data_IF_645026680247
#
_entry.id   IF_645026680247
#
_cell.length_a   1.000
_cell.length_b   1.000
_cell.length_c   1.000
_cell.angle_alpha   90.00
_cell.angle_beta   90.00
_cell.angle_gamma   90.00
#
_symmetry.space_group_name_H-M   'P 1'
#
loop_
_entity.id
_entity.type
_entity.pdbx_description
1 polymer ?
#
# COMPACT_ATOMS: atom_id res chain seq x y z
N UNK A 1 -34.33 -47.83 -7.60
CA UNK A 1 -35.08 -47.87 -6.49
C UNK A 1 -35.70 -46.38 -6.03
N UNK A 2 -36.76 -45.96 -6.04
CA UNK A 2 -36.84 -44.97 -5.41
C UNK A 2 -36.31 -43.30 -5.77
N UNK A 3 -37.13 -43.06 -6.91
CA UNK A 3 -37.43 -41.64 -7.26
C UNK A 3 -37.99 -40.84 -6.06
N UNK A 4 -37.61 -39.32 -5.71
CA UNK A 4 -38.60 -38.41 -5.57
C UNK A 4 -38.49 -37.54 -6.03
N UNK A 5 -39.72 -37.14 -6.34
CA UNK A 5 -40.10 -35.42 -7.03
C UNK A 5 -40.33 -34.32 -6.92
N UNK A 6 -39.51 -33.74 -7.72
CA UNK A 6 -39.98 -31.99 -7.36
C UNK A 6 -40.97 -31.29 -7.09
N UNK A 7 -41.36 -30.38 -6.59
CA UNK A 7 -42.60 -30.16 -6.18
C UNK A 7 -42.56 -28.34 -6.76
N UNK A 8 -42.97 -28.05 -7.76
CA UNK A 8 -42.93 -26.15 -8.03
C UNK A 8 -44.35 -26.22 -7.55
N UNK A 9 -44.40 -24.88 -7.03
CA UNK A 9 -45.44 -23.89 -5.90
C UNK A 9 -45.03 -22.83 -6.85
N UNK A 10 -46.77 -22.51 -7.75
CA UNK A 10 -46.91 -21.46 -8.19
C UNK A 10 -47.52 -20.31 -7.60
N UNK A 11 -47.68 -19.07 -7.06
CA UNK A 11 -48.17 -18.36 -6.30
C UNK A 11 -48.96 -17.06 -7.41
N UNK A 12 -49.82 -17.16 -7.16
CA UNK A 12 -51.00 -16.34 -7.97
C UNK A 12 -51.15 -14.99 -6.72
N UNK A 13 -50.96 -14.03 -7.69
CA UNK A 13 -51.17 -12.55 -6.91
C UNK A 13 -52.48 -11.94 -7.01
N UNK A 14 -53.35 -12.08 -6.33
CA UNK A 14 -54.94 -11.35 -6.50
C UNK A 14 -54.13 -10.02 -5.83
N UNK A 15 -55.17 -8.82 -6.68
CA UNK A 15 -54.78 -7.61 -5.95
C UNK A 15 -56.39 -7.04 -6.13
N UNK A 16 -56.47 -7.41 -4.23
CA UNK A 16 -57.90 -6.38 -3.95
C UNK A 16 -57.76 -5.39 -3.68
N UNK A 17 -58.17 -4.16 -4.28
CA UNK A 17 -58.69 -2.50 -3.98
C UNK A 17 -59.17 -2.31 -2.76
N UNK A 18 -58.36 -2.24 -1.87
CA UNK A 18 -59.68 -1.55 -0.84
C UNK A 18 -59.57 0.57 -0.26
N UNK A 19 -60.10 0.92 -0.95
CA UNK A 19 -60.20 1.76 -0.75
C UNK A 19 -60.69 2.25 1.15
N UNK A 20 -59.69 3.04 1.88
CA UNK A 20 -59.78 3.39 3.00
C UNK A 20 -60.10 5.33 3.06
N UNK A 21 -60.88 5.16 3.93
CA UNK A 21 -61.17 6.91 4.30
C UNK A 21 -59.81 7.34 4.80
N UNK A 22 -59.64 8.55 4.61
CA UNK A 22 -58.44 9.18 5.20
C UNK A 22 -59.20 9.64 6.52
N UNK A 23 -58.88 9.51 7.83
CA UNK A 23 -58.98 10.09 9.01
C UNK A 23 -58.24 11.01 9.75
N UNK A 24 -58.61 12.38 9.51
CA UNK A 24 -57.28 13.57 9.68
C UNK A 24 -57.46 13.48 11.39
N UNK A 25 -56.82 12.97 11.89
CA UNK A 25 -56.75 12.95 13.16
C UNK A 25 -55.27 12.04 13.80
N UNK A 26 -54.40 12.17 13.05
CA UNK A 26 -52.83 11.62 13.90
C UNK A 26 -52.21 12.52 14.69
N UNK A 27 -52.47 12.50 15.61
CA UNK A 27 -51.36 12.96 16.57
C UNK A 27 -50.06 12.78 16.76
N UNK A 28 -49.30 13.50 15.88
CA UNK A 28 -47.86 12.99 16.04
C UNK A 28 -47.25 12.85 17.37
N UNK A 29 -46.68 11.76 18.10
CA UNK A 29 -45.95 11.95 18.92
C UNK A 29 -44.44 12.43 18.44
N UNK A 30 -44.31 13.78 19.18
CA UNK A 30 -42.38 13.93 19.16
C UNK A 30 -41.61 13.46 19.16
N UNK A 31 -40.86 12.97 18.53
CA UNK A 31 -39.76 12.70 18.65
C UNK A 31 -38.55 13.60 18.84
N UNK A 32 -38.63 13.06 20.62
CA UNK A 32 -37.56 13.43 20.95
C UNK A 32 -36.30 12.59 20.33
N UNK A 33 -35.48 13.31 19.54
CA UNK A 33 -33.93 12.70 19.39
C UNK A 33 -33.64 12.82 20.78
N UNK A 34 -33.20 11.78 21.25
CA UNK A 34 -32.59 11.24 22.45
C UNK A 34 -31.07 11.14 21.77
N UNK A 35 -29.99 12.54 21.80
CA UNK A 35 -28.94 12.44 21.23
C UNK A 35 -28.94 11.25 21.72
N UNK A 36 -27.59 10.39 20.93
CA UNK A 36 -27.48 9.19 21.04
C UNK A 36 -26.07 9.15 22.03
N UNK A 37 -25.98 8.27 23.14
CA UNK A 37 -25.15 8.42 24.04
C UNK A 37 -23.99 8.09 23.33
N UNK A 38 -22.98 8.94 23.67
CA UNK A 38 -21.58 9.50 23.36
C UNK A 38 -21.07 7.91 23.85
N UNK A 39 -20.33 6.91 23.37
CA UNK A 39 -20.15 5.88 23.85
C UNK A 39 -19.25 6.30 24.73
N UNK A 40 -18.74 5.56 25.82
CA UNK A 40 -17.49 5.86 27.13
C UNK A 40 -16.29 6.01 26.34
N UNK A 41 -15.44 6.79 26.42
CA UNK A 41 -14.34 7.27 25.66
C UNK A 41 -13.46 5.79 26.22
N UNK A 42 -12.80 5.08 24.95
CA UNK A 42 -11.59 3.41 24.94
C UNK A 42 -10.31 4.10 25.51
N UNK A 43 -9.74 3.77 25.91
CA UNK A 43 -8.52 3.90 26.21
C UNK A 43 -7.33 2.64 25.20
N UNK A 44 -6.52 3.03 24.47
CA UNK A 44 -5.59 2.27 23.18
C UNK A 44 -4.07 2.73 23.75
N UNK A 45 -3.50 1.51 23.67
CA UNK A 45 -2.46 1.37 23.11
C UNK A 45 -1.56 1.04 22.22
N UNK A 46 -1.33 2.07 21.52
CA UNK A 46 -0.79 2.58 20.30
C UNK A 46 0.85 2.14 20.51
N UNK A 47 0.73 0.98 20.35
CA UNK A 47 2.59 0.40 20.35
C UNK A 47 3.44 0.98 19.17
N UNK A 48 4.79 1.55 19.30
CA UNK A 48 6.03 2.16 18.79
C UNK A 48 6.55 1.06 17.53
N UNK A 49 6.25 0.09 18.02
CA UNK A 49 6.55 -1.36 17.37
C UNK A 49 5.87 -1.56 16.25
N UNK A 50 4.63 -0.96 15.75
CA UNK A 50 3.71 -1.06 14.71
C UNK A 50 3.80 0.33 13.85
N UNK A 51 3.50 0.95 15.00
CA UNK A 51 2.99 2.11 14.63
C UNK A 51 4.32 3.31 14.67
N UNK A 52 5.59 3.36 15.24
CA UNK A 52 6.69 4.30 15.30
C UNK A 52 7.48 4.35 14.24
N UNK A 53 7.97 5.54 14.26
CA UNK A 53 8.91 5.67 12.68
C UNK A 53 10.34 6.61 13.65
N UNK A 54 11.67 6.32 13.07
CA UNK A 54 12.68 7.51 13.96
C UNK A 54 12.71 8.48 12.27
N UNK A 55 11.80 9.77 12.41
CA UNK A 55 11.38 10.23 11.16
C UNK A 55 13.05 11.56 10.84
N UNK A 56 13.58 11.74 12.40
CA UNK A 56 14.72 12.79 12.07
C UNK A 56 15.61 11.95 12.88
N UNK A 57 16.90 11.65 12.32
CA UNK A 57 18.04 10.77 12.60
C UNK A 57 19.24 11.62 12.58
N UNK A 58 19.41 12.26 13.65
CA UNK A 58 20.92 13.02 13.19
C UNK A 58 22.25 12.07 12.96
N UNK A 59 23.48 12.58 12.01
CA UNK A 59 24.15 12.01 12.22
C UNK A 59 25.23 11.60 13.46
N UNK A 60 25.21 10.48 13.74
CA UNK A 60 25.86 9.63 15.08
C UNK A 60 24.51 9.20 15.61
N UNK A 61 23.36 9.32 15.34
CA UNK A 61 22.36 9.10 16.13
C UNK A 61 22.54 7.57 16.08
N UNK A 62 21.76 6.69 16.91
CA UNK A 62 21.46 5.47 16.89
C UNK A 62 19.89 4.96 17.36
N UNK A 63 18.84 5.55 17.56
CA UNK A 63 17.55 5.65 17.95
C UNK A 63 16.92 4.79 16.81
N UNK A 64 16.33 3.79 17.37
CA UNK A 64 15.69 2.39 16.50
C UNK A 64 14.59 1.98 17.00
N UNK A 65 13.57 1.59 16.03
CA UNK A 65 12.17 0.94 16.86
C UNK A 65 12.49 -0.89 16.57
N UNK A 66 12.42 -1.35 17.60
CA UNK A 66 12.42 -2.83 17.94
C UNK A 66 11.29 -3.06 18.15
N UNK A 67 10.68 -4.31 18.31
CA UNK A 67 9.35 -5.53 18.59
C UNK A 67 9.08 -4.60 19.79
N UNK A 68 9.96 -4.25 20.64
CA UNK A 68 9.68 -3.29 22.11
C UNK A 68 9.74 -1.94 21.91
N UNK A 69 9.13 -1.76 20.91
CA UNK A 69 9.81 0.12 21.16
C UNK A 69 10.81 1.03 20.64
N UNK A 70 10.66 1.85 20.86
CA UNK A 70 12.12 3.07 20.71
C UNK A 70 13.10 2.75 22.06
N UNK A 71 14.26 2.16 21.54
CA UNK A 71 15.12 2.21 22.02
C UNK A 71 16.75 2.52 21.55
N UNK A 72 18.06 2.83 22.42
CA UNK A 72 18.97 3.50 21.59
C UNK A 72 18.61 5.20 21.50
N UNK A 73 17.83 5.40 22.61
CA UNK A 73 17.51 6.85 22.05
C UNK A 73 18.46 8.02 22.93
N UNK A 74 19.46 8.38 22.77
CA UNK A 74 20.56 9.24 22.85
C UNK A 74 20.56 10.91 22.23
N UNK A 75 20.13 10.66 21.50
CA UNK A 75 20.23 12.25 21.16
C UNK A 75 19.63 12.99 20.46
N UNK A 76 19.38 14.25 21.34
CA UNK A 76 18.01 15.35 21.96
C UNK A 76 17.34 15.99 20.86
N UNK A 77 17.97 15.75 19.13
CA UNK A 77 17.76 15.83 17.74
C UNK A 77 17.06 15.25 17.36
N UNK A 78 17.06 14.04 17.69
CA UNK A 78 16.21 12.80 17.46
C UNK A 78 14.70 13.12 17.41
N UNK A 79 13.69 12.71 16.16
CA UNK A 79 12.38 13.19 16.32
C UNK A 79 11.93 11.44 15.77
N UNK A 80 11.07 10.87 16.80
CA UNK A 80 10.59 9.52 16.63
C UNK A 80 9.04 9.78 16.63
N UNK A 81 8.30 9.78 15.72
CA UNK A 81 6.88 10.42 15.09
C UNK A 81 6.02 8.49 15.30
N UNK A 82 4.90 8.79 16.10
CA UNK A 82 3.83 7.42 15.96
C UNK A 82 2.72 8.03 16.11
N UNK A 83 2.14 7.58 14.75
CA UNK A 83 1.05 7.42 13.65
C UNK A 83 -0.31 6.45 14.16
N UNK A 84 -1.49 6.93 14.32
CA UNK A 84 -2.69 6.45 14.61
C UNK A 84 -3.91 7.30 13.92
N UNK A 85 -4.97 6.31 13.49
CA UNK A 85 -6.16 7.18 12.89
C UNK A 85 -7.30 7.62 13.57
N UNK A 86 -8.21 8.20 13.80
CA UNK A 86 -9.59 8.68 14.72
C UNK A 86 -10.24 8.83 13.73
N UNK A 87 -11.44 8.18 14.33
CA UNK A 87 -12.73 8.24 13.35
C UNK A 87 -13.25 9.26 13.65
N UNK A 88 -13.41 10.00 15.03
CA UNK A 88 -14.20 11.15 15.37
C UNK A 88 -13.64 12.24 15.84
N UNK A 89 -13.87 13.24 16.13
CA UNK A 89 -13.19 14.59 16.57
C UNK A 89 -13.59 14.81 17.82
N UNK A 90 -12.85 15.79 18.76
CA UNK A 90 -13.19 16.11 19.95
C UNK A 90 -11.93 15.92 21.05
N UNK A 91 -11.98 15.71 22.18
CA UNK A 91 -10.44 15.58 23.13
C UNK A 91 -9.80 14.50 23.30
N UNK A 92 -8.51 14.48 22.78
CA UNK A 92 -7.56 13.58 22.78
C UNK A 92 -7.34 14.16 23.93
N UNK A 93 -6.26 12.61 24.89
CA UNK A 93 -5.71 12.97 26.35
C UNK A 93 -4.26 11.93 25.89
N UNK A 94 -3.44 12.45 25.52
CA UNK A 94 -1.62 11.58 25.17
C UNK A 94 -0.88 11.22 26.51
N UNK A 95 -0.81 10.18 26.79
CA UNK A 95 0.29 9.61 27.82
C UNK A 95 1.38 8.92 26.73
N UNK A 96 2.21 8.74 27.26
CA UNK A 96 3.22 8.11 27.02
C UNK A 96 3.97 6.69 28.25
N UNK A 97 3.62 5.45 27.43
CA UNK A 97 4.66 4.46 28.06
C UNK A 97 6.02 4.15 28.24
N UNK A 98 6.75 4.37 29.04
CA UNK A 98 7.85 4.25 28.94
C UNK A 98 8.81 4.06 30.23
N UNK A 99 9.91 3.86 30.33
CA UNK A 99 11.39 3.95 31.37
C UNK A 99 12.64 4.49 30.81
N UNK A 100 12.98 5.12 32.08
CA UNK A 100 14.61 5.59 32.02
C UNK A 100 15.45 4.99 32.80
N UNK A 101 15.76 4.23 32.02
CA UNK A 101 16.54 2.78 32.57
C UNK A 101 18.13 3.58 33.20
N UNK A 102 18.72 4.93 33.03
CA UNK A 102 19.38 5.41 33.53
C UNK A 102 19.20 6.77 33.93
N UNK A 103 18.94 6.80 35.31
CA UNK A 103 18.25 8.31 36.02
C UNK A 103 16.94 8.62 35.37
N UNK A 104 16.96 10.12 35.25
CA UNK A 104 15.66 11.21 34.87
C UNK A 104 16.07 11.61 33.45
N UNK A 105 15.22 11.72 32.96
CA UNK A 105 14.63 12.47 31.61
C UNK A 105 13.60 13.19 31.60
N UNK A 106 13.50 14.66 30.68
CA UNK A 106 12.00 15.50 30.13
C UNK A 106 12.58 15.00 28.56
N UNK A 107 11.29 14.78 27.96
CA UNK A 107 11.17 14.41 27.02
C UNK A 107 9.79 15.36 26.11
N UNK A 108 9.41 16.25 25.06
CA UNK A 108 8.84 16.58 24.51
C UNK A 108 7.93 15.77 24.11
N UNK A 109 6.22 15.28 24.11
CA UNK A 109 5.72 14.87 23.33
C UNK A 109 4.61 16.27 22.66
N UNK A 110 4.73 15.91 21.20
CA UNK A 110 4.40 17.16 20.14
C UNK A 110 3.10 16.15 19.59
N UNK A 111 1.86 16.50 20.10
CA UNK A 111 0.43 16.70 19.17
C UNK A 111 -0.61 17.70 18.33
N UNK A 112 -0.79 17.55 17.61
CA UNK A 112 -1.74 19.03 17.18
C UNK A 112 -1.09 19.87 17.23
N UNK A 113 -0.25 20.19 16.78
CA UNK A 113 0.83 21.42 17.11
C UNK A 113 1.01 21.82 18.51
N UNK A 114 0.32 21.18 19.67
CA UNK A 114 0.95 21.31 20.74
C UNK A 114 1.90 20.62 21.36
N UNK A 115 3.14 21.15 22.45
CA UNK A 115 3.93 20.40 22.89
C UNK A 115 3.60 20.66 24.26
N UNK A 116 3.81 19.56 24.98
CA UNK A 116 4.05 19.37 26.24
C UNK A 116 5.35 18.26 26.87
N UNK A 117 5.50 19.10 28.19
CA UNK A 117 7.25 18.64 28.58
C UNK A 117 6.56 17.47 29.57
N UNK A 118 7.55 15.68 29.51
CA UNK A 118 6.72 14.98 29.95
C UNK A 118 8.12 14.33 31.05
N UNK A 119 8.26 14.56 31.82
CA UNK A 119 9.24 14.19 32.93
C UNK A 119 9.18 12.52 33.50
N UNK A 120 10.02 11.67 32.58
CA UNK A 120 10.65 9.87 32.89
C UNK A 120 11.42 9.93 34.39
N UNK A 121 10.90 8.97 35.03
CA UNK A 121 11.78 8.49 36.32
C UNK A 121 11.53 6.64 36.25
N UNK A 122 12.58 6.05 36.90
CA UNK A 122 12.50 4.68 36.74
C UNK A 122 12.64 3.86 36.07
N UNK A 123 12.93 2.62 35.89
CA UNK A 123 13.62 1.82 35.37
C UNK A 123 12.50 0.50 34.90
N UNK A 124 11.05 0.87 34.99
CA UNK A 124 10.36 -0.26 35.15
C UNK A 124 9.23 0.70 33.63
N UNK A 125 8.38 0.31 32.86
CA UNK A 125 7.39 0.91 31.74
C UNK A 125 6.38 1.45 32.74
N UNK A 126 6.24 2.86 33.15
CA UNK A 126 5.34 3.40 33.90
C UNK A 126 4.64 4.59 32.60
N UNK A 127 3.14 4.43 32.85
CA UNK A 127 2.34 5.50 31.86
C UNK A 127 2.21 6.88 32.77
N UNK A 128 2.96 7.70 31.17
CA UNK A 128 3.01 9.33 32.05
C UNK A 128 2.09 10.30 30.87
N UNK A 129 1.41 10.85 31.68
CA UNK A 129 0.52 11.67 30.96
C UNK A 129 0.86 12.90 30.61
N UNK A 130 0.84 13.27 29.29
CA UNK A 130 1.55 14.15 28.72
C UNK A 130 0.49 15.47 28.89
N UNK A 131 -0.85 15.55 28.14
CA UNK A 131 -1.65 16.38 28.35
C UNK A 131 -2.58 15.86 27.18
N UNK A 132 -4.00 17.20 26.86
CA UNK A 132 -4.81 16.93 25.81
C UNK A 132 -4.70 17.83 25.46
N UNK A 133 -5.28 17.93 23.99
CA UNK A 133 -5.66 18.67 22.23
C UNK A 133 -7.02 18.26 22.14
N UNK A 134 -7.93 19.44 21.07
CA UNK A 134 -8.92 19.43 20.88
C UNK A 134 -8.46 18.46 19.61
N UNK A 135 -9.16 17.47 18.84
CA UNK A 135 -9.41 16.96 17.62
C UNK A 135 -10.29 17.95 16.58
N UNK A 136 -10.19 18.26 15.67
CA UNK A 136 -10.79 18.65 14.65
C UNK A 136 -11.58 18.29 13.53
N UNK A 137 -10.96 17.31 12.94
CA UNK A 137 -10.78 16.61 11.76
C UNK A 137 -10.92 15.08 11.83
N UNK A 138 -11.20 14.27 11.86
CA UNK A 138 -11.03 13.20 11.57
C UNK A 138 -9.82 12.36 10.72
N UNK A 139 -9.45 11.58 11.14
CA UNK A 139 -8.09 11.24 10.17
C UNK A 139 -7.19 10.85 10.59
N UNK A 140 -5.61 11.02 10.53
CA UNK A 140 -4.66 10.34 10.67
C UNK A 140 -3.76 11.27 12.04
N UNK A 141 -3.24 11.32 13.47
CA UNK A 141 -2.89 11.81 13.92
C UNK A 141 -1.19 11.43 13.78
N UNK A 142 -0.44 12.61 14.51
CA UNK A 142 1.28 12.09 14.41
C UNK A 142 1.35 13.23 15.98
N UNK A 143 1.85 11.61 17.08
CA UNK A 143 2.32 12.54 18.10
C UNK A 143 4.73 12.36 17.64
N UNK A 144 4.40 13.26 18.00
CA UNK A 144 6.13 13.67 17.78
C UNK A 144 6.56 13.46 18.98
N UNK A 145 8.09 12.48 19.55
CA UNK A 145 8.33 12.58 21.09
C UNK A 145 9.98 13.28 20.28
N UNK A 146 10.69 13.65 21.12
CA UNK A 146 11.81 14.38 21.27
C UNK A 146 12.23 14.60 22.39
N UNK A 147 13.38 14.48 22.23
CA UNK A 147 14.29 14.43 24.34
C UNK A 147 15.04 16.39 24.37
N UNK A 148 14.63 15.98 25.47
CA UNK A 148 15.19 17.74 26.18
C UNK A 148 16.50 17.49 27.00
N UNK A 149 16.11 16.71 28.14
CA UNK A 149 17.41 16.68 28.89
C UNK A 149 17.60 15.07 29.78
N UNK A 150 18.52 15.03 30.24
CA UNK A 150 18.40 13.65 31.09
C UNK A 150 19.67 13.61 31.69
N UNK A 151 19.60 12.53 32.77
CA UNK A 151 20.62 12.81 33.97
C UNK A 151 21.95 11.54 34.02
N UNK A 152 21.25 10.68 33.10
CA UNK A 152 21.92 9.27 32.34
C UNK A 152 22.22 9.46 30.55
N UNK A 153 22.63 7.73 30.48
CA UNK A 153 23.35 7.85 29.11
C UNK A 153 22.03 7.85 27.83
N UNK A 154 20.49 7.59 28.26
CA UNK A 154 19.51 7.60 27.24
C UNK A 154 18.46 8.11 28.18
N UNK A 155 17.36 8.79 27.10
CA UNK A 155 16.11 9.63 27.30
C UNK A 155 15.09 8.67 27.88
N UNK A 156 15.04 7.58 26.89
CA UNK A 156 14.04 6.43 27.64
C UNK A 156 13.92 5.59 26.45
N UNK A 157 13.57 3.97 26.79
CA UNK A 157 13.02 3.45 26.38
C UNK A 157 11.52 3.65 26.55
N UNK A 158 10.58 3.46 25.24
CA UNK A 158 9.08 4.25 24.96
C UNK A 158 8.62 2.57 24.48
N UNK A 159 7.55 2.08 25.00
CA UNK A 159 6.67 1.16 23.98
C UNK A 159 5.59 1.31 23.48
N UNK A 160 5.11 2.40 23.96
CA UNK A 160 3.45 2.46 23.52
C UNK A 160 3.48 4.52 23.47
N UNK A 161 2.19 5.10 22.42
CA UNK A 161 1.26 6.34 23.42
C UNK A 161 0.27 5.62 23.52
N UNK A 162 -0.01 6.04 24.59
CA UNK A 162 -1.40 5.84 25.52
C UNK A 162 -2.49 6.57 24.89
N UNK A 163 -3.25 6.41 24.40
CA UNK A 163 -4.18 7.94 23.95
C UNK A 163 -6.30 7.21 24.96
N UNK A 164 -6.52 8.28 24.70
CA UNK A 164 -8.11 8.16 25.45
C UNK A 164 -8.61 9.56 25.14
N UNK A 165 -10.01 9.45 25.70
CA UNK A 165 -11.18 10.75 25.47
C UNK A 165 -12.20 10.67 24.57
N UNK A 166 -13.18 11.78 24.65
CA UNK A 166 -13.90 11.74 23.17
C UNK A 166 -13.82 11.35 22.15
N UNK A 167 -12.36 11.83 21.21
CA UNK A 167 -11.83 11.46 19.92
C UNK A 167 -11.30 9.74 19.68
N UNK A 168 -11.25 9.47 21.25
CA UNK A 168 -11.17 7.50 21.15
C UNK A 168 -12.36 6.98 20.81
N UNK A 169 -13.54 7.00 20.98
CA UNK A 169 -14.59 6.68 21.48
C UNK A 169 -15.29 5.51 20.66
N UNK A 170 -14.49 5.91 19.33
CA UNK A 170 -15.10 4.98 18.58
C UNK A 170 -14.26 4.72 16.92
N UNK A 171 -13.64 3.82 16.20
CA UNK A 171 -13.09 3.64 14.66
C UNK A 171 -11.85 4.37 15.09
N UNK A 172 -10.84 3.76 16.13
CA UNK A 172 -9.59 4.18 16.31
C UNK A 172 -8.98 2.92 15.19
N UNK A 173 -8.11 3.44 14.33
CA UNK A 173 -7.35 2.37 13.36
C UNK A 173 -5.69 2.81 13.54
N UNK A 174 -4.84 1.23 13.97
CA UNK A 174 -3.30 1.44 14.24
C UNK A 174 -2.85 -0.22 13.98
N UNK A 175 -1.80 -0.23 13.68
CA UNK A 175 -1.44 -1.62 13.79
C UNK A 175 -1.50 -1.73 15.20
N UNK A 176 -2.63 -3.04 15.41
CA UNK A 176 -2.89 -3.93 16.60
C UNK A 176 -2.46 -5.13 16.76
N UNK A 177 -1.94 -5.51 15.93
CA UNK A 177 -1.21 -7.01 15.28
C UNK A 177 0.04 -7.50 15.37
N UNK A 178 0.67 -7.55 16.59
CA UNK A 178 1.78 -7.62 16.69
C UNK A 178 3.01 -8.68 15.66
N UNK A 179 2.20 -9.52 15.50
CA UNK A 179 2.85 -10.82 13.87
C UNK A 179 2.83 -9.93 13.20
N UNK A 180 2.05 -8.84 12.84
CA UNK A 180 1.79 -8.01 11.29
C UNK A 180 2.76 -6.59 11.24
N UNK A 181 3.15 -6.11 12.57
CA UNK A 181 4.18 -4.60 12.52
C UNK A 181 5.39 -4.55 11.63
N UNK A 182 5.74 -5.32 11.23
CA UNK A 182 6.64 -5.22 10.00
C UNK A 182 6.07 -4.70 8.87
N UNK A 183 5.02 -5.64 8.19
CA UNK A 183 4.39 -5.72 7.58
C UNK A 183 3.47 -4.16 7.14
N UNK A 184 2.73 -3.60 8.24
CA UNK A 184 2.07 -2.66 9.17
C UNK A 184 3.36 -1.30 8.79
N UNK A 185 4.08 -1.60 9.19
CA UNK A 185 5.47 -0.35 8.94
C UNK A 185 5.83 -0.05 7.97
N UNK A 186 5.69 -1.42 6.50
CA UNK A 186 6.02 -1.03 5.18
C UNK A 186 4.79 0.09 4.48
N UNK A 187 3.58 -0.31 5.50
CA UNK A 187 2.32 0.04 4.79
C UNK A 187 1.57 -0.77 3.66
N UNK A 188 0.35 -0.23 3.26
CA UNK A 188 -0.42 -1.12 2.43
C UNK A 188 0.31 -1.48 1.12
N UNK A 189 0.23 -2.30 0.23
CA UNK A 189 0.54 -2.47 -0.99
C UNK A 189 -1.02 -2.10 -1.72
N UNK A 190 -0.70 -1.92 -2.71
CA UNK A 190 -2.45 -1.39 -3.76
C UNK A 190 -2.25 -1.92 -5.02
N UNK A 191 -2.90 -2.63 -5.65
CA UNK A 191 -3.21 -3.01 -7.14
C UNK A 191 -4.00 -2.42 -8.11
N UNK A 192 -3.53 -2.48 -9.10
CA UNK A 192 -4.91 -1.79 -10.03
C UNK A 192 -4.83 -3.19 -11.13
N UNK A 193 -6.15 -4.20 -11.13
CA UNK A 193 -6.37 -5.33 -11.54
C UNK A 193 -6.98 -5.31 -13.15
N UNK A 194 -6.55 -5.28 -14.31
CA UNK A 194 -7.10 -5.37 -15.22
C UNK A 194 -7.75 -6.65 -15.89
N UNK A 195 -8.65 -6.73 -16.55
CA UNK A 195 -9.36 -7.84 -16.96
C UNK A 195 -9.62 -7.30 -19.11
N UNK A 196 -8.37 -8.06 -19.72
CA UNK A 196 -9.59 -7.78 -21.14
C UNK A 196 -10.70 -8.35 -21.41
N UNK A 197 -11.49 -8.06 -22.17
CA UNK A 197 -12.11 -8.77 -23.52
C UNK A 197 -12.44 -9.89 -23.03
N UNK A 198 -13.60 -9.94 -22.73
CA UNK A 198 -13.94 -12.33 -23.03
C UNK A 198 -13.24 -13.00 -24.01
N UNK A 199 -12.41 -13.92 -24.24
CA UNK A 199 -11.90 -14.78 -25.36
C UNK A 199 -10.56 -13.86 -25.90
N UNK A 200 -10.16 -12.91 -24.80
CA UNK A 200 -8.96 -12.53 -25.69
C UNK A 200 -7.63 -12.96 -25.13
N UNK A 201 -7.06 -13.74 -25.91
CA UNK A 201 -5.97 -14.51 -25.76
C UNK A 201 -4.50 -13.28 -25.48
N UNK A 202 -4.24 -13.11 -24.85
CA UNK A 202 -3.06 -11.72 -24.62
C UNK A 202 -2.02 -12.24 -25.13
N UNK A 203 -0.75 -11.95 -25.77
CA UNK A 203 0.46 -12.51 -25.92
C UNK A 203 1.17 -11.43 -25.67
N UNK A 204 0.72 -9.87 -25.76
CA UNK A 204 1.31 -9.17 -25.01
C UNK A 204 0.80 -7.81 -24.09
N UNK A 205 1.37 -7.21 -23.37
CA UNK A 205 0.98 -6.28 -22.26
C UNK A 205 1.90 -4.97 -22.48
N UNK A 206 1.25 -3.99 -22.64
CA UNK A 206 1.66 -2.64 -22.68
C UNK A 206 1.41 -1.88 -21.71
N UNK A 207 2.24 -0.91 -21.14
CA UNK A 207 2.15 0.22 -20.14
C UNK A 207 2.77 1.01 -19.93
N UNK A 208 2.38 2.26 -19.77
CA UNK A 208 2.98 3.89 -19.33
C UNK A 208 2.99 3.91 -17.68
N UNK A 209 4.50 3.91 -17.23
CA UNK A 209 3.99 4.71 -15.70
C UNK A 209 4.94 5.95 -15.81
N UNK A 210 4.51 6.84 -14.49
CA UNK A 210 4.83 8.05 -14.34
C UNK A 210 5.34 8.11 -12.86
N UNK A 211 6.22 8.18 -11.93
CA UNK A 211 6.59 8.26 -10.58
C UNK A 211 6.32 10.31 -10.23
N UNK A 212 5.64 10.99 -9.71
CA UNK A 212 5.49 12.25 -9.96
C UNK A 212 6.71 12.71 -9.20
N UNK A 213 7.64 13.56 -9.57
CA UNK A 213 8.62 14.54 -8.50
C UNK A 213 8.30 14.72 -6.65
N UNK A 214 9.23 13.72 -6.67
CA UNK A 214 9.38 13.77 -4.69
C UNK A 214 8.46 12.10 -4.34
N UNK A 215 8.20 11.65 -4.93
CA UNK A 215 7.45 10.09 -5.15
C UNK A 215 7.61 9.04 -4.85
N UNK A 216 9.28 9.26 -5.56
CA UNK A 216 10.05 8.57 -5.57
C UNK A 216 11.09 8.26 -4.09
N UNK A 217 10.21 7.62 -3.45
CA UNK A 217 10.78 7.36 -2.11
C UNK A 217 11.94 5.99 -2.11
N UNK A 218 13.21 6.36 -1.19
CA UNK A 218 13.58 4.92 -1.23
C UNK A 218 12.56 3.53 -0.72
N UNK A 219 12.86 2.75 -1.11
CA UNK A 219 12.48 1.11 -1.09
C UNK A 219 10.73 0.85 -1.32
N UNK A 220 10.68 1.75 -2.63
CA UNK A 220 9.56 1.59 -3.69
C UNK A 220 10.26 1.01 -4.82
N UNK A 221 8.92 0.27 -4.90
CA UNK A 221 8.72 -0.53 -6.02
C UNK A 221 7.49 -0.31 -7.02
N UNK A 222 7.31 0.78 -8.21
CA UNK A 222 6.58 1.22 -9.09
C UNK A 222 6.50 -0.25 -9.82
N UNK A 223 5.65 -1.04 -10.25
CA UNK A 223 5.69 -2.40 -11.02
C UNK A 223 4.40 -1.63 -11.82
N UNK A 224 4.84 -2.23 -13.32
CA UNK A 224 4.28 -1.68 -14.40
C UNK A 224 3.39 -2.52 -14.97
N UNK A 225 3.99 -3.84 -15.32
CA UNK A 225 3.19 -4.98 -16.07
C UNK A 225 3.57 -6.19 -15.11
N UNK A 226 2.56 -6.50 -14.36
CA UNK A 226 2.37 -7.71 -13.83
C UNK A 226 1.39 -8.69 -14.32
N UNK A 227 1.77 -9.87 -14.13
CA UNK A 227 0.72 -11.13 -14.79
C UNK A 227 1.20 -12.48 -13.37
N UNK A 228 -0.10 -13.49 -13.94
CA UNK A 228 0.04 -14.67 -13.41
C UNK A 228 1.38 -15.56 -13.92
N UNK A 229 2.30 -14.99 -12.60
CA UNK A 229 3.58 -15.68 -12.73
C UNK A 229 5.03 -14.50 -12.60
N UNK A 230 4.60 -13.28 -12.87
CA UNK A 230 5.81 -12.51 -12.89
C UNK A 230 5.22 -11.04 -12.60
N UNK A 231 6.28 -10.18 -12.48
CA UNK A 231 6.41 -8.67 -12.33
C UNK A 231 7.53 -8.48 -13.68
N UNK A 232 7.05 -6.90 -13.71
CA UNK A 232 8.34 -5.82 -14.38
C UNK A 232 7.88 -4.59 -14.18
N UNK A 233 8.69 -3.88 -13.90
CA UNK A 233 8.82 -2.33 -12.93
C UNK A 233 10.19 -2.00 -13.10
N UNK A 234 10.02 -0.57 -11.83
CA UNK A 234 11.18 0.39 -11.64
C UNK A 234 11.19 -0.01 -10.10
N UNK A 235 12.55 0.40 -9.50
CA UNK A 235 12.51 0.54 -8.38
C UNK A 235 13.71 1.07 -7.41
N UNK A 236 13.43 2.33 -6.60
CA UNK A 236 14.20 3.07 -5.69
C UNK A 236 14.89 1.94 -4.22
N UNK A 237 15.81 1.64 -4.45
CA UNK A 237 16.52 0.90 -3.90
C UNK A 237 17.51 1.86 -2.48
N UNK A 238 17.79 2.55 -2.88
CA UNK A 238 18.39 3.49 -2.25
C UNK A 238 18.95 5.07 -2.65
N UNK A 239 19.14 5.95 -2.12
CA UNK A 239 19.55 7.30 -2.31
C UNK A 239 20.45 7.53 -3.81
N UNK A 240 21.26 6.26 -3.61
CA UNK A 240 22.18 6.41 -5.41
C UNK A 240 21.66 4.99 -6.20
N UNK A 241 20.87 4.37 -5.63
CA UNK A 241 20.21 3.06 -6.19
C UNK A 241 18.83 2.97 -7.11
N UNK A 242 18.89 3.17 -8.51
CA UNK A 242 17.86 2.81 -9.45
C UNK A 242 18.14 1.36 -10.12
N UNK A 243 16.79 0.70 -10.20
CA UNK A 243 16.72 -0.48 -11.18
C UNK A 243 15.29 -0.40 -11.55
N UNK A 244 15.59 -0.78 -13.32
CA UNK A 244 14.51 -2.07 -13.52
C UNK A 244 14.15 -3.35 -13.78
N UNK A 245 13.16 -3.89 -12.67
CA UNK A 245 13.12 -5.16 -12.10
C UNK A 245 12.42 -6.24 -13.19
N UNK A 246 12.69 -6.86 -14.00
CA UNK A 246 12.25 -8.29 -14.40
C UNK A 246 12.16 -9.29 -13.26
N UNK A 247 11.00 -9.83 -13.10
CA UNK A 247 10.94 -11.62 -12.45
C UNK A 247 10.14 -12.48 -12.60
N UNK A 248 10.17 -13.88 -12.79
CA UNK A 248 9.41 -14.76 -13.21
C UNK A 248 9.11 -15.85 -12.01
N UNK A 249 7.84 -16.61 -11.82
CA UNK A 249 8.10 -17.34 -10.78
C UNK A 249 8.64 -18.63 -10.95
N UNK A 250 8.81 -19.64 -10.00
CA UNK A 250 8.90 -21.06 -10.76
C UNK A 250 7.56 -21.74 -10.40
N UNK A 251 6.98 -22.30 -11.50
CA UNK A 251 6.06 -23.20 -11.37
C UNK A 251 5.76 -24.06 -10.39
N UNK A 252 4.72 -25.26 -9.77
CA UNK A 252 4.66 -25.64 -9.07
C UNK A 252 5.56 -26.96 -8.95
N UNK A 253 5.93 -27.43 -10.25
CA UNK A 253 7.44 -28.12 -10.45
C UNK A 253 8.28 -27.49 -11.58
N UNK A 254 9.25 -27.60 -11.34
CA UNK A 254 10.47 -27.44 -12.09
C UNK A 254 10.85 -25.63 -11.73
N UNK A 255 12.01 -25.71 -12.59
CA UNK A 255 12.61 -24.48 -12.08
C UNK A 255 12.64 -23.40 -13.57
N UNK A 256 12.27 -21.86 -13.00
CA UNK A 256 12.26 -20.52 -14.10
C UNK A 256 13.85 -20.78 -14.65
N UNK A 257 14.13 -21.19 -15.82
CA UNK A 257 15.38 -20.21 -16.39
C UNK A 257 16.05 -19.81 -17.59
N UNK A 258 16.97 -18.96 -17.32
CA UNK A 258 17.35 -17.71 -18.12
C UNK A 258 17.68 -18.38 -19.47
N UNK A 259 16.92 -17.55 -20.99
CA UNK A 259 16.73 -17.87 -22.10
C UNK A 259 17.81 -16.76 -22.50
N UNK A 260 17.87 -15.84 -22.45
CA UNK A 260 18.72 -14.55 -22.85
C UNK A 260 18.63 -13.04 -21.45
N UNK A 261 19.17 -12.42 -21.76
CA UNK A 261 19.35 -10.88 -21.15
C UNK A 261 20.20 -9.99 -21.99
N UNK A 262 19.72 -8.69 -21.95
CA UNK A 262 20.03 -7.93 -22.18
C UNK A 262 21.28 -7.00 -21.98
N UNK A 263 22.42 -6.34 -22.29
CA UNK A 263 23.32 -5.49 -21.65
C UNK A 263 23.39 -5.03 -20.76
N UNK A 264 24.15 -5.43 -19.88
CA UNK A 264 24.11 -4.85 -18.22
C UNK A 264 23.56 -5.29 -17.91
N UNK A 265 22.26 -6.66 -17.91
CA UNK A 265 21.44 -7.01 -16.93
C UNK A 265 21.77 -7.63 -16.08
N UNK A 266 21.61 -7.97 -15.21
CA UNK A 266 22.30 -8.58 -14.00
C UNK A 266 20.86 -10.00 -13.68
N UNK A 267 21.25 -11.11 -13.75
CA UNK A 267 20.30 -12.40 -13.60
C UNK A 267 20.58 -12.52 -12.18
N UNK A 268 19.74 -13.27 -11.52
CA UNK A 268 19.67 -13.71 -10.03
C UNK A 268 18.89 -14.79 -9.62
N UNK A 269 18.89 -15.60 -8.86
CA UNK A 269 17.13 -16.57 -8.37
C UNK A 269 17.28 -15.31 -7.30
N UNK A 270 15.29 -15.63 -6.80
CA UNK A 270 15.12 -14.95 -5.90
C UNK A 270 14.59 -15.66 -4.88
N UNK A 271 14.54 -15.69 -3.58
CA UNK A 271 13.57 -16.27 -2.63
C UNK A 271 13.01 -15.36 -1.60
N UNK A 272 12.46 -15.98 -0.75
CA UNK A 272 11.73 -14.95 0.40
C UNK A 272 9.72 -15.56 0.24
N UNK A 273 9.90 -14.65 -0.32
CA UNK A 273 8.02 -14.55 -0.53
C UNK A 273 7.89 -15.33 -2.39
N UNK A 274 8.25 -16.68 -2.17
CA UNK A 274 8.26 -17.67 -3.11
C UNK A 274 10.40 -17.85 -3.87
N UNK A 275 10.25 -18.87 -4.97
CA UNK A 275 11.23 -18.66 -5.89
C UNK A 275 11.19 -18.28 -7.28
N UNK A 276 12.22 -18.23 -8.28
CA UNK A 276 12.33 -17.96 -9.34
C UNK A 276 13.44 -16.85 -10.00
N UNK A 277 13.17 -16.91 -11.75
CA UNK A 277 14.15 -16.47 -12.12
C UNK A 277 14.38 -14.56 -11.78
N UNK A 278 15.17 -13.51 -11.58
CA UNK A 278 14.69 -12.26 -11.33
C UNK A 278 16.34 -11.72 -11.97
N UNK A 279 15.66 -10.68 -13.10
CA UNK A 279 17.04 -9.85 -13.86
C UNK A 279 16.63 -8.07 -13.22
N UNK A 280 18.04 -7.90 -13.10
CA UNK A 280 17.55 -6.56 -12.91
C UNK A 280 18.56 -5.35 -13.88
N UNK A 281 18.31 -4.26 -14.25
CA UNK A 281 19.66 -3.00 -14.81
C UNK A 281 19.51 -1.73 -13.57
N UNK A 282 20.92 -1.69 -13.54
CA UNK A 282 21.05 -0.99 -12.59
C UNK A 282 20.78 0.51 -13.54
N UNK A 283 19.72 1.38 -13.37
CA UNK A 283 19.24 2.27 -14.56
C UNK A 283 18.60 3.56 -13.97
N UNK A 284 19.22 4.87 -13.85
CA UNK A 284 18.86 5.83 -12.63
C UNK A 284 18.15 6.39 -14.02
N UNK A 285 16.52 6.03 -13.11
CA UNK A 285 15.72 6.52 -13.81
C UNK A 285 15.28 8.06 -13.05
N UNK A 286 14.16 8.68 -13.56
CA UNK A 286 13.78 10.14 -13.18
C UNK A 286 12.14 10.27 -12.88
N UNK A 287 12.21 10.75 -11.69
CA UNK A 287 11.12 11.15 -11.51
C UNK A 287 10.54 12.34 -12.61
N UNK A 288 8.97 12.60 -12.84
CA UNK A 288 8.54 13.30 -13.50
C UNK A 288 8.95 12.38 -15.23
N UNK A 289 9.46 11.70 -15.40
CA UNK A 289 9.68 11.06 -16.24
C UNK A 289 8.74 9.81 -16.75
N UNK A 290 7.97 9.71 -18.01
CA UNK A 290 7.30 8.78 -18.37
C UNK A 290 7.83 7.74 -18.97
N UNK A 291 7.99 6.17 -18.31
CA UNK A 291 8.65 5.17 -19.06
C UNK A 291 7.68 3.94 -19.61
N UNK A 292 7.98 3.27 -20.79
CA UNK A 292 7.03 2.69 -21.31
C UNK A 292 7.92 0.94 -20.83
N UNK A 293 6.51 0.20 -20.78
CA UNK A 293 7.05 -1.06 -20.25
C UNK A 293 6.04 -1.86 -21.30
N UNK A 294 7.25 -3.36 -22.05
CA UNK A 294 5.95 -4.55 -22.75
C UNK A 294 6.61 -5.32 -22.21
N UNK A 295 5.47 -6.29 -22.41
CA UNK A 295 6.12 -7.61 -21.71
C UNK A 295 5.18 -8.82 -22.77
N UNK A 296 5.99 -9.68 -22.74
CA UNK A 296 5.43 -11.00 -23.96
C UNK A 296 5.40 -12.03 -23.10
N UNK A 297 4.16 -12.87 -23.18
CA UNK A 297 4.40 -14.43 -22.72
C UNK A 297 3.88 -15.17 -24.28
N UNK A 298 4.86 -16.37 -24.50
CA UNK A 298 5.26 -17.11 -25.80
C UNK A 298 5.10 -18.69 -25.17
N UNK A 299 4.14 -19.07 -25.47
CA UNK A 299 4.38 -20.71 -25.78
C UNK A 299 5.24 -21.14 -26.82
N UNK A 300 6.60 -22.19 -26.10
CA UNK A 300 7.38 -22.54 -27.22
C UNK A 300 6.97 -23.64 -27.85
N UNK A 301 6.46 -23.88 -27.53
CA UNK A 301 5.88 -25.31 -28.12
C UNK A 301 6.29 -26.90 -27.44
N UNK A 302 7.35 -26.88 -26.54
CA UNK A 302 7.90 -27.52 -25.91
C UNK A 302 7.37 -27.95 -24.24
N UNK A 303 6.22 -27.30 -24.10
CA UNK A 303 5.76 -27.47 -22.91
C UNK A 303 5.85 -26.38 -21.74
N UNK A 304 6.98 -25.00 -22.17
CA UNK A 304 7.02 -24.05 -21.85
C UNK A 304 6.17 -22.83 -22.12
N UNK A 305 6.78 -21.89 -21.23
CA UNK A 305 6.00 -20.79 -21.75
C UNK A 305 7.76 -19.39 -21.55
N UNK A 306 8.11 -18.61 -22.76
CA UNK A 306 8.82 -17.89 -22.75
C UNK A 306 8.38 -16.72 -22.01
N UNK A 307 8.72 -16.10 -20.93
CA UNK A 307 8.57 -14.65 -20.76
C UNK A 307 9.51 -13.31 -20.93
N UNK A 308 9.33 -12.41 -21.57
CA UNK A 308 10.35 -11.67 -21.91
C UNK A 308 9.59 -10.12 -21.76
N UNK A 309 10.79 -9.05 -21.39
CA UNK A 309 10.14 -7.95 -21.31
C UNK A 309 11.46 -6.76 -21.86
N UNK A 310 11.00 -5.46 -22.05
CA UNK A 310 11.34 -4.49 -22.10
C UNK A 310 11.04 -3.48 -22.00
N UNK A 311 11.52 -2.34 -21.72
CA UNK A 311 11.21 -0.76 -21.44
C UNK A 311 11.97 -0.12 -22.57
N UNK A 312 11.28 1.01 -22.81
CA UNK A 312 11.29 2.29 -23.65
C UNK A 312 12.13 3.39 -22.47
N UNK A 313 12.88 3.84 -23.00
CA UNK A 313 13.72 5.21 -21.69
C UNK A 313 13.89 6.31 -22.83
N UNK A 314 13.45 6.97 -22.34
CA UNK A 314 12.78 8.43 -23.16
C UNK A 314 14.53 9.40 -23.39
N UNK A 315 15.11 8.55 -22.44
CA UNK A 315 16.67 9.40 -22.21
C UNK A 315 17.59 8.88 -23.63
N UNK A 316 17.54 7.63 -24.16
CA UNK A 316 18.21 7.40 -25.06
C UNK A 316 17.26 6.71 -26.45
N UNK A 317 16.00 7.18 -26.57
CA UNK A 317 15.09 7.27 -27.27
C UNK A 317 14.25 6.11 -27.53
N UNK A 318 15.26 5.09 -27.32
CA UNK A 318 15.09 3.48 -27.93
C UNK A 318 14.32 2.24 -26.59
N UNK A 319 14.06 1.63 -26.97
CA UNK A 319 13.85 -0.02 -27.08
C UNK A 319 15.02 -0.67 -26.08
N UNK A 320 14.84 -1.12 -24.59
CA UNK A 320 15.82 -2.01 -24.19
C UNK A 320 15.11 -3.51 -23.73
N UNK A 321 16.14 -4.09 -24.11
CA UNK A 321 15.84 -5.82 -23.61
C UNK A 321 15.96 -5.88 -22.51
N UNK A 322 15.41 -6.56 -21.60
CA UNK A 322 15.57 -6.96 -20.57
C UNK A 322 16.36 -7.79 -19.98
N UNK A 323 15.14 -9.21 -20.22
CA UNK A 323 15.62 -10.72 -20.00
C UNK A 323 14.20 -11.44 -20.80
N UNK A 324 14.74 -12.68 -21.20
CA UNK A 324 13.64 -13.79 -21.34
C UNK A 324 13.88 -14.76 -20.34
N UNK A 325 12.81 -14.84 -19.41
CA UNK A 325 13.06 -16.11 -18.80
C UNK A 325 11.99 -16.97 -19.40
N UNK A 326 12.26 -18.53 -19.41
CA UNK A 326 11.95 -19.91 -19.40
C UNK A 326 10.94 -20.55 -18.17
N UNK A 327 9.96 -20.38 -18.16
CA UNK A 327 8.56 -21.10 -17.12
C UNK A 327 8.66 -22.94 -17.80
N UNK A 328 8.98 -23.74 -17.43
CA UNK A 328 8.87 -25.26 -17.56
C UNK A 328 7.77 -25.51 -17.26
N UNK A 329 6.47 -26.40 -17.90
CA UNK A 329 5.74 -27.23 -17.16
C UNK A 329 4.22 -26.15 -17.34
N UNK A 330 4.35 -24.83 -18.73
CA UNK A 330 3.56 -23.98 -18.11
C UNK A 330 3.81 -23.67 -19.35
N UNK A 331 1.99 -23.85 -20.27
CA UNK A 331 1.62 -23.18 -21.45
C UNK A 331 1.09 -22.81 -21.21
N UNK A 332 0.72 -21.10 -21.50
CA UNK A 332 0.09 -19.92 -21.17
C UNK A 332 0.76 -18.78 -21.96
N UNK A 333 -0.50 -17.82 -22.56
CA UNK A 333 -0.40 -16.45 -22.29
C UNK A 333 -0.55 -15.70 -20.94
N UNK A 334 -0.59 -13.82 -21.60
CA UNK A 334 -0.59 -13.42 -20.59
C UNK A 334 -2.02 -12.96 -19.76
N UNK A 335 -2.07 -14.15 -18.31
CA UNK A 335 -3.05 -13.66 -17.47
C UNK A 335 -3.11 -12.95 -16.35
N UNK A 336 -4.63 -12.74 -15.58
CA UNK A 336 -4.19 -11.99 -14.05
C UNK A 336 -3.14 -10.82 -14.68
N UNK A 337 -3.50 -9.65 -15.25
CA UNK A 337 -2.90 -8.28 -15.66
C UNK A 337 -3.28 -7.33 -14.29
N UNK A 338 -2.07 -7.02 -13.97
CA UNK A 338 -2.43 -6.24 -13.01
C UNK A 338 -0.95 -4.97 -12.85
N UNK A 339 -1.07 -4.08 -12.28
CA UNK A 339 -0.14 -2.79 -11.55
C UNK A 339 -0.24 -2.88 -10.22
N UNK A 340 1.29 -2.85 -9.55
CA UNK A 340 1.01 -2.22 -8.14
C UNK A 340 2.17 -0.68 -7.92
N UNK A 341 1.90 -0.30 -6.73
CA UNK A 341 2.85 0.19 -5.74
C UNK A 341 2.96 0.24 -4.49
N UNK A 342 4.21 -0.48 -4.15
CA UNK A 342 4.46 -1.16 -2.42
C UNK A 342 5.71 -0.27 -2.55
N UNK A 343 5.92 -0.09 -0.86
CA UNK A 343 7.05 -0.29 -0.09
C UNK A 343 7.21 -1.26 0.79
N UNK A 344 8.78 -1.74 0.14
CA UNK A 344 9.50 -2.62 0.62
C UNK A 344 10.74 -2.36 2.19
N UNK A 345 10.40 -1.40 2.20
CA UNK A 345 11.33 -0.65 3.34
C UNK A 345 10.40 -0.78 4.68
N UNK A 346 10.46 -1.11 6.31
CA UNK A 346 9.98 -0.95 7.18
C UNK A 346 10.13 0.49 7.74
N UNK A 347 11.26 1.13 7.69
CA UNK A 347 11.33 2.30 8.30
C UNK A 347 11.14 3.60 7.28
N UNK A 348 10.55 3.27 6.39
CA UNK A 348 10.03 4.21 5.42
C UNK A 348 8.90 4.30 5.24
N UNK A 349 7.89 3.67 5.42
CA UNK A 349 6.53 3.68 5.51
C UNK A 349 5.98 4.64 6.17
N UNK A 350 6.07 6.08 6.04
CA UNK A 350 5.60 7.57 6.72
C UNK A 350 5.95 8.13 5.60
N UNK A 351 6.43 7.63 4.29
CA UNK A 351 6.86 8.59 3.18
C UNK A 351 5.81 8.33 2.58
N UNK A 352 4.75 9.29 1.77
CA UNK A 352 3.99 8.80 0.92
C UNK A 352 4.56 8.52 -0.13
N UNK A 353 3.99 7.80 -1.17
CA UNK A 353 4.09 7.68 -2.14
C UNK A 353 3.11 7.31 -3.38
N UNK A 354 3.12 7.67 -4.69
CA UNK A 354 2.15 7.80 -5.35
C UNK A 354 3.11 7.52 -7.18
N UNK A 355 1.73 7.00 -8.06
CA UNK A 355 2.06 6.64 -9.03
C UNK A 355 1.37 6.70 -10.27
N UNK A 356 1.67 6.99 -11.38
CA UNK A 356 0.60 7.46 -12.23
C UNK A 356 0.73 6.00 -13.33
N UNK A 357 -0.31 6.01 -13.69
CA UNK A 357 -0.53 4.45 -14.69
C UNK A 357 -1.34 5.30 -15.82
N UNK A 358 -0.64 5.13 -17.39
CA UNK A 358 -1.47 4.93 -18.68
C UNK A 358 -1.44 4.24 -19.59
N UNK A 359 -2.11 4.06 -20.23
CA UNK A 359 -2.00 3.97 -21.52
C UNK A 359 -1.61 2.32 -21.54
N UNK A 360 -2.78 1.62 -20.86
CA UNK A 360 -2.81 0.10 -20.50
C UNK A 360 -3.21 -0.48 -22.07
N UNK A 361 -2.95 -1.47 -22.66
CA UNK A 361 -3.24 -2.11 -23.99
C UNK A 361 -2.48 -3.62 -23.91
N UNK A 362 -3.70 -5.04 -23.88
CA UNK A 362 -3.03 -6.19 -24.79
C UNK A 362 -3.06 -5.67 -26.00
N UNK A 363 -1.96 -6.99 -26.67
CA UNK A 363 -1.85 -7.41 -27.99
C UNK A 363 -2.37 -9.03 -27.85
N UNK A 364 -3.32 -9.67 -29.08
CA UNK A 364 -3.76 -10.32 -29.03
C UNK A 364 -2.89 -11.50 -30.13
N UNK A 365 -3.20 -12.67 -29.82
CA UNK A 365 -2.42 -13.20 -30.80
C UNK A 365 -2.75 -13.57 -32.42
N UNK A 366 -4.15 -13.00 -32.59
CA UNK A 366 -4.26 -12.41 -33.98
C UNK A 366 -4.23 -11.17 -33.96
N UNK A 367 -2.89 -10.52 -33.43
CA UNK A 367 -2.00 -9.15 -33.93
C UNK A 367 -2.85 -7.86 -33.30
N UNK A 368 -4.34 -8.14 -32.81
CA UNK A 368 -5.20 -6.78 -32.44
C UNK A 368 -4.82 -5.93 -31.46
N UNK A 369 -4.90 -4.77 -30.78
CA UNK A 369 -4.23 -4.43 -30.33
C UNK A 369 -5.93 -3.79 -29.59
N UNK A 370 -5.62 -3.81 -27.85
CA UNK A 370 -6.87 -3.50 -27.65
C UNK A 370 -6.70 -3.05 -26.11
N UNK A 371 -7.13 -1.67 -25.75
CA UNK A 371 -6.96 -0.54 -24.72
C UNK A 371 -7.74 -0.99 -23.89
N UNK A 372 -6.93 -1.43 -22.27
CA UNK A 372 -7.54 -1.65 -20.81
C UNK A 372 -8.09 -0.29 -20.21
N UNK A 373 -9.40 0.23 -20.28
CA UNK A 373 -9.59 1.72 -20.05
C UNK A 373 -10.89 1.19 -18.16
N UNK A 374 -10.62 -0.30 -17.89
CA UNK A 374 -10.98 -0.28 -16.43
C UNK A 374 -10.05 -0.86 -15.55
N UNK A 375 -10.15 -0.68 -14.64
CA UNK A 375 -9.13 -1.26 -13.38
C UNK A 375 -10.26 -1.53 -12.47
N UNK A 376 -10.01 -2.75 -11.28
CA UNK A 376 -10.20 -3.18 -10.14
C UNK A 376 -8.94 -2.56 -9.49
N UNK A 377 -8.95 -1.95 -8.46
CA UNK A 377 -8.51 -1.25 -7.46
C UNK A 377 -8.50 -2.60 -6.40
N UNK A 378 -7.50 -2.96 -5.38
CA UNK A 378 -7.29 -3.81 -4.94
C UNK A 378 -5.93 -3.36 -3.47
N UNK A 379 -5.78 -3.82 -2.34
CA UNK A 379 -5.02 -3.84 -1.41
C UNK A 379 -4.72 -4.77 -0.59
N UNK A 380 -3.77 -5.20 -0.12
CA UNK A 380 -2.79 -6.10 0.95
C UNK A 380 -3.73 -6.40 2.16
N UNK A 381 -3.17 -7.71 2.83
CA UNK A 381 -3.83 -7.83 4.08
C UNK A 381 -3.34 -6.87 5.26
N UNK A 382 -2.14 -5.87 4.79
CA UNK A 382 -2.14 -4.33 5.98
C UNK A 382 -3.86 -3.59 5.77
N UNK A 383 -4.16 -3.31 4.67
CA UNK A 383 -5.29 -2.95 4.27
C UNK A 383 -6.53 -3.86 5.00
N UNK A 384 -6.81 -4.78 4.78
CA UNK A 384 -7.83 -5.68 4.65
C UNK A 384 -7.78 -6.35 6.18
N UNK A 385 -7.20 -6.29 6.91
CA UNK A 385 -7.01 -6.02 8.35
C UNK A 385 -6.85 -5.13 8.85
N UNK A 386 -7.38 -3.92 8.38
CA UNK A 386 -6.90 -2.42 9.12
C UNK A 386 -6.21 -2.53 9.91
N UNK A 387 -4.83 -2.51 9.87
CA UNK A 387 -3.97 -2.26 10.16
C UNK A 387 -3.24 -0.74 9.90
N UNK A 388 -3.56 -0.61 8.75
CA UNK A 388 -3.60 1.29 7.99
C UNK A 388 -4.80 1.56 7.22
N UNK A 389 -4.81 2.54 7.42
CA UNK A 389 -5.56 2.95 6.10
C UNK A 389 -5.13 4.55 5.03
N UNK A 390 -3.92 4.63 4.73
CA UNK A 390 -3.45 5.14 3.81
C UNK A 390 -3.20 4.94 3.02
N UNK A 391 -4.07 4.77 1.53
CA UNK A 391 -3.89 3.85 0.44
C UNK A 391 -4.96 4.04 -0.45
N UNK A 392 -4.70 4.47 -1.79
CA UNK A 392 -5.82 4.78 -2.48
C UNK A 392 -5.68 4.59 -3.56
N UNK A 393 -6.39 4.38 -4.71
CA UNK A 393 -6.36 4.57 -6.39
C UNK A 393 -7.47 5.34 -6.69
N UNK A 394 -7.45 5.33 -8.26
CA UNK A 394 -9.01 6.25 -8.97
C UNK A 394 -7.87 6.84 -10.44
N UNK A 395 -8.58 7.57 -10.74
CA UNK A 395 -8.68 8.33 -11.79
C UNK A 395 -8.52 9.89 -12.02
N UNK A 396 -7.49 10.36 -12.26
CA UNK A 396 -6.86 11.57 -12.28
C UNK A 396 -5.99 12.42 -13.41
N UNK A 397 -7.10 13.21 -14.21
CA UNK A 397 -5.94 13.55 -15.32
C UNK A 397 -6.29 12.45 -17.02
N UNK A 398 -7.40 11.72 -16.76
CA UNK A 398 -7.78 10.71 -17.50
C UNK A 398 -6.44 9.47 -17.16
N UNK A 399 -5.24 9.45 -16.07
CA UNK A 399 -4.40 8.54 -16.05
C UNK A 399 -5.07 7.57 -15.13
N UNK A 400 -5.37 6.31 -15.02
CA UNK A 400 -5.25 5.67 -13.14
C UNK A 400 -3.70 6.01 -11.97
N UNK A 401 -4.25 6.14 -11.33
CA UNK A 401 -3.42 6.28 -10.22
C UNK A 401 -3.68 5.37 -8.78
N UNK A 402 -2.11 5.47 -8.44
CA UNK A 402 -1.99 4.19 -6.91
C UNK A 402 -0.98 5.39 -6.05
N UNK A 403 -1.33 5.28 -4.96
CA UNK A 403 -0.67 6.21 -3.59
C UNK A 403 -0.73 5.20 -2.62
N UNK A 404 0.09 5.53 -1.63
CA UNK A 404 -0.18 4.58 -0.83
C UNK A 404 1.33 5.29 0.62
N UNK A 405 0.94 4.72 1.64
CA UNK A 405 1.94 5.49 2.76
C UNK A 405 1.62 6.82 3.09
N UNK A 406 2.63 7.54 4.20
CA UNK A 406 2.64 8.50 4.17
C UNK A 406 1.58 9.20 5.43
N UNK A 407 0.40 8.35 5.69
CA UNK A 407 -0.33 8.68 6.66
C UNK A 407 -1.51 9.71 6.14
N UNK A 408 -1.61 9.94 5.35
CA UNK A 408 -2.84 10.90 4.38
C UNK A 408 -4.41 10.16 5.12
N UNK A 409 -5.06 10.51 5.34
CA UNK A 409 -6.53 10.59 5.76
C UNK A 409 -7.69 10.23 4.26
N UNK A 410 -7.29 10.96 3.10
CA UNK A 410 -8.29 9.90 2.46
C UNK A 410 -7.96 9.07 1.83
N UNK A 411 -8.88 7.81 2.24
CA UNK A 411 -8.51 6.30 1.57
C UNK A 411 -9.23 6.53 0.91
N UNK A 412 -9.29 5.21 -0.64
CA UNK A 412 -10.41 4.73 -1.62
C UNK A 412 -10.17 3.29 -0.98
N UNK A 413 -11.33 3.34 -0.58
CA UNK A 413 -12.27 1.43 -0.21
C UNK A 413 -11.53 0.57 -1.39
N UNK A 414 -11.06 -0.29 -0.98
CA UNK A 414 -10.28 -1.48 -1.73
C UNK A 414 -11.65 -2.11 -2.45
N UNK A 415 -11.38 -3.20 -3.43
CA UNK A 415 -12.29 -3.38 -4.59
C UNK A 415 -13.47 -2.58 -5.61
N UNK A 416 -12.72 -1.46 -5.30
CA UNK A 416 -13.74 -0.30 -6.54
C UNK A 416 -13.34 -0.40 -7.82
N UNK A 417 -13.98 -0.33 -8.27
CA UNK A 417 -13.47 -0.14 -10.02
C UNK A 417 -13.66 0.96 -10.38
N UNK A 418 -12.64 1.11 -11.16
CA UNK A 418 -12.73 2.90 -12.24
C UNK A 418 -12.63 2.35 -13.63
N UNK A 419 -13.04 3.24 -14.23
CA UNK A 419 -12.78 3.26 -15.88
C UNK A 419 -12.69 4.82 -15.90
N UNK A 420 -11.36 5.31 -16.99
CA UNK A 420 -10.78 6.48 -17.77
C UNK A 420 -11.37 6.38 -19.34
N UNK A 421 -11.29 7.41 -19.09
CA UNK A 421 -11.45 7.83 -20.81
C UNK A 421 -10.38 7.14 -21.55
N UNK A 422 -10.82 6.31 -22.82
CA UNK A 422 -10.37 5.33 -23.87
C UNK A 422 -8.74 6.94 -24.37
N UNK A 423 -8.10 6.57 -24.70
CA UNK A 423 -6.77 7.62 -25.50
C UNK A 423 -6.89 7.35 -26.83
N UNK A 424 -7.08 5.93 -27.16
CA UNK A 424 -7.35 5.37 -28.54
C UNK A 424 -5.85 5.59 -29.19
N UNK A 425 -4.90 5.98 -28.52
CA UNK A 425 -3.64 6.14 -29.05
C UNK A 425 -2.74 4.63 -28.96
N UNK A 426 -2.54 4.20 -29.67
CA UNK A 426 -1.87 2.96 -29.87
C UNK A 426 -0.59 2.85 -29.60
N UNK A 427 -0.11 2.11 -28.71
CA UNK A 427 1.44 1.33 -28.67
C UNK A 427 2.48 1.83 -29.48
N UNK A 428 3.20 2.88 -29.46
CA UNK A 428 4.18 3.33 -30.10
C UNK A 428 5.53 2.44 -30.20
N UNK A 429 5.18 1.23 -30.80
CA UNK A 429 6.28 0.00 -30.68
C UNK A 429 6.37 -0.61 -31.96
N UNK A 430 7.36 -1.02 -32.25
CA UNK A 430 7.60 -1.82 -33.64
C UNK A 430 8.11 -3.65 -32.88
N UNK A 431 7.11 -4.20 -33.15
CA UNK A 431 7.22 -5.16 -32.60
C UNK A 431 8.68 -6.59 -33.08
N UNK A 432 8.87 -6.16 -34.55
CA UNK A 432 9.77 -6.81 -35.52
C UNK A 432 11.23 -6.35 -35.12
N UNK A 433 11.47 -4.83 -34.65
CA UNK A 433 12.79 -4.44 -34.29
C UNK A 433 13.21 -4.64 -33.04
N UNK A 434 12.08 -5.01 -32.12
CA UNK A 434 12.58 -4.53 -30.33
C UNK A 434 14.05 -5.90 -30.60
N UNK A 435 14.99 -5.41 -29.88
CA UNK A 435 16.20 -5.85 -29.32
C UNK A 435 16.27 -7.11 -28.76
#
# INVERSE_FOLDING_TARGET
>A
MKTRQTMLHTLLLIAGIYACEIDNNIDMPSIHNKAAAVPPASSYNIALAGNGFVTTLPAGGAEVITSYGLGNWTNPSSITSVYFRLGLTGQLTVAVKAKAPSGTSVIKATVNGKSFNVKLTGNTYTTYTAGSVNINAAGYVKVDLQGISKTGDYFADVSDIVISGAATANNVVYANDPENYYWSRRGPSVHLGFTPPSGTTAEWFYSELNVPAGQDKTGSYFMANGFDGGYFGIQVNSSTERRVLFSVWDPATGKTSLVRKGPNVVDNAFGGEGTGGQSYLLFNWQAGTTYKFLTQAKPDGSGATNFSSWIYTPESGAWRFIASWKRPNTVTYLTGLYSFLENFNDTEGYLGRKALYNNQWVRNTAGTWIELTTAKFTADATAANDQRRDYAGGVASGKFYLQNCGFFSDYVHYNTSFTRTATGVLPAVDLNTLP
#
